data_IF_030919984178
#
_entry.id   IF_030919984178
#
_cell.length_a   1.000
_cell.length_b   1.000
_cell.length_c   1.000
_cell.angle_alpha   90.00
_cell.angle_beta   90.00
_cell.angle_gamma   90.00
#
_symmetry.space_group_name_H-M   'P 1'
#
loop_
_entity.id
_entity.type
_entity.pdbx_description
1 polymer ?
#
# COMPACT_ATOMS: atom_id res chain seq x y z
N UNK A 1 0.35 -13.02 -8.33
CA UNK A 1 0.18 -12.41 -7.54
C UNK A 1 -0.10 -10.45 -8.38
N UNK A 2 1.07 -10.07 -9.56
CA UNK A 2 0.83 -9.23 -10.08
C UNK A 2 -0.41 -9.37 -10.95
N UNK A 3 -0.91 -9.88 -11.56
CA UNK A 3 -2.12 -10.35 -12.26
C UNK A 3 -3.06 -9.05 -11.41
N UNK A 4 -3.51 -10.57 -10.43
CA UNK A 4 -4.42 -9.63 -9.39
C UNK A 4 -4.30 -8.17 -9.20
N UNK A 5 -2.83 -7.86 -8.73
CA UNK A 5 -3.16 -6.51 -8.68
C UNK A 5 -3.01 -5.06 -9.69
N UNK A 6 -3.16 -6.01 -10.72
CA UNK A 6 -3.21 -5.13 -11.91
C UNK A 6 -4.75 -5.40 -12.12
N UNK A 7 -5.40 -6.07 -11.78
CA UNK A 7 -7.01 -6.00 -12.06
C UNK A 7 -7.69 -5.18 -10.57
N UNK A 8 -6.87 -5.04 -9.83
CA UNK A 8 -7.25 -4.53 -8.79
C UNK A 8 -7.28 -2.72 -8.91
N UNK A 9 -6.26 -2.60 -9.56
CA UNK A 9 -5.82 -1.16 -9.57
C UNK A 9 -6.30 -0.71 -10.67
N UNK A 10 -7.34 -1.35 -12.12
CA UNK A 10 -8.32 -1.28 -12.49
C UNK A 10 -9.07 -0.64 -12.18
N UNK A 11 -9.94 -1.83 -11.06
CA UNK A 11 -11.05 -1.45 -10.40
C UNK A 11 -11.06 -0.05 -9.75
N UNK A 12 -9.86 0.14 -8.94
CA UNK A 12 -9.63 1.59 -8.59
C UNK A 12 -9.31 2.77 -9.44
N UNK A 13 -8.91 2.60 -10.53
CA UNK A 13 -8.83 3.99 -11.61
C UNK A 13 -7.28 4.44 -11.19
N UNK A 14 -6.59 3.83 -10.60
CA UNK A 14 -5.53 4.08 -9.89
C UNK A 14 -4.04 3.18 -11.01
N UNK A 15 -3.03 4.61 -10.97
CA UNK A 15 -2.31 4.13 -12.32
C UNK A 15 -0.71 2.90 -11.40
N UNK A 16 -0.67 2.99 -9.90
CA UNK A 16 0.53 2.66 -8.74
C UNK A 16 -0.44 1.68 -7.70
N UNK A 17 0.39 0.69 -7.83
CA UNK A 17 -0.09 -0.51 -6.95
C UNK A 17 1.62 -1.56 -6.21
N UNK A 18 1.03 -1.57 -4.68
CA UNK A 18 2.00 -2.57 -4.09
C UNK A 18 1.07 -3.59 -3.55
N UNK A 19 2.01 -4.49 -3.45
CA UNK A 19 1.86 -5.54 -2.44
C UNK A 19 2.78 -6.11 -1.59
N UNK A 20 2.92 -5.96 -0.42
CA UNK A 20 4.03 -6.44 0.63
C UNK A 20 3.77 -7.35 1.53
N UNK A 21 4.15 -8.74 1.89
CA UNK A 21 4.07 -9.05 3.06
C UNK A 21 4.56 -8.82 4.39
N UNK A 22 4.35 -9.14 5.27
CA UNK A 22 5.39 -8.31 6.69
C UNK A 22 5.67 -9.73 7.38
N UNK A 23 7.13 -9.54 7.61
CA UNK A 23 7.85 -10.42 8.46
C UNK A 23 7.74 -9.93 10.01
N UNK A 24 6.68 -11.22 10.72
CA UNK A 24 6.16 -10.19 12.16
C UNK A 24 8.04 -10.31 12.99
N UNK A 25 8.93 -11.15 12.63
CA UNK A 25 10.08 -11.17 13.62
C UNK A 25 11.45 -10.20 13.62
N UNK A 26 11.02 -9.55 11.92
CA UNK A 26 11.99 -8.80 11.70
C UNK A 26 11.22 -7.14 12.02
N UNK A 27 9.85 -7.38 11.89
CA UNK A 27 9.40 -6.03 11.76
C UNK A 27 9.34 -5.32 10.23
N UNK A 28 9.52 -6.26 9.55
CA UNK A 28 9.86 -5.43 7.70
C UNK A 28 9.06 -5.83 7.38
N UNK A 29 8.25 -5.00 6.11
CA UNK A 29 7.21 -5.43 5.42
C UNK A 29 8.01 -5.68 3.89
N UNK A 30 8.03 -6.76 2.94
CA UNK A 30 8.76 -6.96 1.95
C UNK A 30 7.82 -6.83 0.65
N UNK A 31 8.15 -6.30 -0.91
CA UNK A 31 7.72 -6.08 -1.88
C UNK A 31 7.51 -8.02 -2.32
N UNK A 32 6.38 -8.22 -2.66
CA UNK A 32 5.89 -9.41 -3.45
C UNK A 32 5.05 -8.65 -4.92
N UNK A 33 4.75 -7.74 -4.83
CA UNK A 33 4.12 -7.59 -6.25
C UNK A 33 4.13 -5.87 -5.86
N UNK A 34 4.24 -5.49 -7.45
CA UNK A 34 4.14 -4.20 -7.64
C UNK A 34 3.60 -4.23 -9.33
N UNK A 35 3.43 -2.67 -9.24
CA UNK A 35 2.61 -2.39 -10.75
C UNK A 35 2.57 -0.26 -10.95
N UNK A 36 3.04 0.05 -12.21
CA UNK A 36 3.51 1.23 -12.27
C UNK A 36 4.75 2.31 -11.78
N UNK A 37 5.47 1.48 -11.11
CA UNK A 37 6.26 1.69 -10.08
C UNK A 37 8.03 2.43 -11.06
N UNK A 38 8.38 3.53 -11.30
CA UNK A 38 10.02 3.26 -11.66
C UNK A 38 10.54 2.44 -10.68
N UNK A 39 11.86 1.76 -11.64
CA UNK A 39 12.82 1.02 -11.04
C UNK A 39 13.71 1.36 -10.07
N UNK A 40 14.10 2.86 -10.35
CA UNK A 40 14.44 3.93 -9.02
C UNK A 40 13.53 3.81 -7.77
N UNK A 41 12.37 3.64 -7.88
CA UNK A 41 11.37 3.68 -6.21
C UNK A 41 10.92 1.96 -6.39
N UNK A 42 11.48 1.34 -6.94
CA UNK A 42 11.51 -0.08 -6.29
C UNK A 42 12.29 -0.49 -5.59
N UNK A 43 13.30 0.11 -5.48
CA UNK A 43 14.57 0.08 -4.42
C UNK A 43 14.26 0.91 -3.09
N UNK A 44 13.89 1.71 -3.35
CA UNK A 44 13.12 2.69 -1.85
C UNK A 44 12.45 1.48 -1.13
N UNK A 45 10.93 1.36 -1.81
CA UNK A 45 9.68 0.22 -1.36
C UNK A 45 10.17 -0.88 -1.20
N UNK A 46 11.12 -1.51 -2.06
CA UNK A 46 11.34 -2.93 -1.36
C UNK A 46 11.57 -4.00 -0.13
N UNK A 47 11.99 -2.51 0.82
CA UNK A 47 11.69 -3.48 2.31
C UNK A 47 11.12 -2.02 2.71
N UNK A 48 10.15 -2.45 3.81
CA UNK A 48 9.95 -0.54 3.82
C UNK A 48 9.43 -1.33 6.22
N UNK A 49 9.90 -0.65 6.98
CA UNK A 49 9.91 -0.78 8.41
C UNK A 49 8.79 -0.78 8.84
N UNK A 50 8.47 -1.62 9.44
CA UNK A 50 6.88 -0.84 10.53
C UNK A 50 7.36 0.57 10.87
N UNK A 51 5.88 1.01 10.74
CA UNK A 51 6.22 2.41 11.47
C UNK A 51 6.94 3.62 10.55
N UNK A 52 7.18 3.26 9.18
CA UNK A 52 7.83 4.33 8.46
C UNK A 52 6.80 3.99 6.83
N UNK A 53 6.79 5.55 6.21
CA UNK A 53 5.97 5.31 5.18
C UNK A 53 4.56 4.70 5.89
N UNK A 54 4.22 5.10 4.15
CA UNK A 54 2.33 5.22 4.03
C UNK A 54 2.35 3.31 4.77
N UNK A 55 2.47 2.76 3.82
CA UNK A 55 2.52 0.61 4.39
C UNK A 55 3.15 0.75 5.50
N UNK A 56 3.69 1.18 6.02
CA UNK A 56 4.61 0.97 7.87
C UNK A 56 3.83 1.48 8.65
N UNK A 57 2.69 2.41 8.34
CA UNK A 57 1.95 3.53 9.07
C UNK A 57 0.64 2.08 9.26
N UNK A 58 0.56 1.78 8.14
CA UNK A 58 -0.51 1.01 7.95
C UNK A 58 -0.63 0.03 9.10
N UNK A 59 0.58 -1.23 8.97
CA UNK A 59 0.80 -1.65 10.37
C UNK A 59 0.84 -1.17 11.99
N UNK A 60 1.33 -0.21 11.71
CA UNK A 60 1.30 0.18 13.19
C UNK A 60 0.54 0.74 13.31
N UNK A 61 -0.45 1.25 12.60
CA UNK A 61 -1.74 1.90 13.18
C UNK A 61 -2.68 0.87 12.94
N UNK A 62 -2.38 -0.62 12.23
CA UNK A 62 -3.72 -1.15 12.21
C UNK A 62 -4.94 -1.23 11.47
N UNK A 63 -4.74 -0.48 10.61
CA UNK A 63 -5.93 -0.09 9.72
C UNK A 63 -5.25 1.09 8.26
N UNK A 64 -6.50 1.10 7.85
CA UNK A 64 -6.14 1.89 6.35
C UNK A 64 -5.51 3.29 6.68
N UNK A 65 -4.64 3.53 5.53
CA UNK A 65 -4.33 5.13 5.47
C UNK A 65 -4.24 5.76 4.19
N UNK A 66 -4.37 6.82 4.41
CA UNK A 66 -5.19 7.47 3.04
C UNK A 66 -4.66 9.08 3.10
N UNK A 67 -3.58 9.34 1.66
CA UNK A 67 -3.05 10.96 1.66
C UNK A 67 -3.89 10.80 0.21
N UNK A 68 -4.32 12.57 0.12
CA UNK A 68 -4.77 12.99 -1.12
C UNK A 68 -4.11 13.29 -1.79
N UNK A 69 -2.70 14.35 -1.44
CA UNK A 69 -1.74 14.44 -2.41
C UNK A 69 -0.02 14.08 -1.47
N UNK A 70 0.41 12.89 -1.89
CA UNK A 70 1.37 12.21 -1.43
C UNK A 70 2.58 13.55 -1.46
N UNK A 71 2.67 14.17 -2.50
CA UNK A 71 3.32 15.28 -3.25
C UNK A 71 3.80 16.61 -2.21
N UNK A 72 2.64 16.63 -1.52
CA UNK A 72 2.53 17.61 -0.45
C UNK A 72 1.93 17.60 1.29
N UNK A 73 2.95 16.25 1.33
CA UNK A 73 2.19 15.62 2.25
C UNK A 73 3.31 16.21 3.11
N UNK A 74 2.71 17.49 4.49
CA UNK A 74 3.88 17.44 5.59
C UNK A 74 3.70 16.99 6.53
N UNK A 75 2.72 15.84 6.66
CA UNK A 75 2.23 15.34 7.99
C UNK A 75 3.42 14.13 8.53
N UNK A 76 4.55 13.73 7.73
CA UNK A 76 5.43 12.50 8.01
C UNK A 76 5.06 11.47 7.66
N UNK A 77 3.86 11.41 6.55
CA UNK A 77 3.51 9.50 6.95
C UNK A 77 4.11 9.10 5.79
N UNK A 78 4.66 9.96 4.84
CA UNK A 78 5.18 9.48 3.73
C UNK A 78 6.73 9.78 3.81
N UNK A 79 7.61 8.63 2.95
CA UNK A 79 9.28 8.91 3.25
C UNK A 79 9.38 9.56 2.11
N UNK A 80 10.74 10.36 2.45
CA UNK A 80 10.79 11.18 1.50
C UNK A 80 11.37 10.68 -0.01
N UNK A 81 11.49 9.23 -0.49
CA UNK A 81 11.78 8.57 -1.36
C UNK A 81 10.60 8.56 -2.17
N UNK A 82 8.97 8.88 -1.84
CA UNK A 82 8.17 8.12 -2.21
C UNK A 82 7.93 9.31 -3.14
N UNK A 83 8.13 10.55 -2.49
CA UNK A 83 7.60 11.65 -3.64
C UNK A 83 8.19 11.45 -5.10
N UNK A 84 9.45 10.90 -4.98
CA UNK A 84 10.45 10.57 -6.68
C UNK A 84 9.15 9.78 -7.47
N UNK A 85 7.89 9.01 -6.70
CA UNK A 85 6.93 8.14 -7.28
C UNK A 85 6.24 9.02 -7.99
N UNK A 86 6.23 10.41 -8.04
CA UNK A 86 4.83 11.43 -8.80
C UNK A 86 3.59 11.15 -8.34
N UNK A 87 3.26 9.84 -7.37
CA UNK A 87 1.74 9.61 -6.86
C UNK A 87 1.69 10.56 -6.12
N UNK A 88 0.09 10.73 -6.40
CA UNK A 88 -0.72 11.97 -5.99
C UNK A 88 -1.64 11.61 -4.49
N UNK A 89 -2.61 11.26 -4.72
CA UNK A 89 -3.41 10.27 -4.16
C UNK A 89 -2.99 9.26 -3.52
N UNK A 90 -3.14 8.45 -2.94
CA UNK A 90 -2.55 7.10 -2.33
C UNK A 90 -3.66 6.43 -1.33
N UNK A 91 -4.07 5.03 -1.28
CA UNK A 91 -4.65 4.68 -0.13
C UNK A 91 -4.13 2.98 -0.13
N UNK A 92 -3.55 2.94 1.04
CA UNK A 92 -3.42 1.64 1.73
C UNK A 92 -3.72 1.06 2.97
N UNK A 93 -4.61 -0.50 2.63
CA UNK A 93 -4.83 -0.98 3.52
C UNK A 93 -3.92 -2.31 4.47
N UNK A 94 -4.52 -3.04 5.32
CA UNK A 94 -3.83 -3.96 5.81
C UNK A 94 -3.89 -5.65 4.90
N UNK A 95 -3.10 -6.39 4.75
CA UNK A 95 -3.79 -7.63 4.07
C UNK A 95 -3.86 -8.45 5.68
N UNK A 96 -5.31 -9.52 5.97
CA UNK A 96 -5.53 -9.81 6.83
C UNK A 96 -5.52 -10.91 6.81
N UNK A 97 -4.83 -12.12 7.74
CA UNK A 97 -5.41 -13.13 8.07
C UNK A 97 -6.30 -13.58 9.36
N UNK A 98 -7.30 -13.16 9.20
CA UNK A 98 -7.98 -13.49 10.44
C UNK A 98 -8.43 -11.98 11.09
N UNK A 99 -7.50 -11.91 11.99
CA UNK A 99 -7.35 -10.38 12.82
C UNK A 99 -6.18 -10.24 12.96
N UNK A 100 -4.79 -10.97 12.00
CA UNK A 100 -3.54 -10.73 11.80
C UNK A 100 -3.08 -10.00 10.80
N UNK A 101 -2.74 -8.58 10.55
CA UNK A 101 -1.99 -8.38 10.05
C UNK A 101 -0.94 -8.95 9.48
N UNK A 102 -1.03 -9.33 8.12
CA UNK A 102 0.12 -10.17 7.49
C UNK A 102 0.97 -9.41 6.11
N UNK A 103 0.58 -8.31 5.94
CA UNK A 103 1.14 -7.37 4.57
C UNK A 103 0.28 -6.03 4.61
N UNK A 104 0.55 -5.45 3.49
CA UNK A 104 -0.54 -4.44 3.17
C UNK A 104 -0.78 -4.42 1.49
N UNK A 105 -1.42 -3.73 0.84
CA UNK A 105 -1.88 -3.67 -0.43
C UNK A 105 -2.54 -1.77 -0.10
N UNK A 106 -1.63 -1.31 -1.68
CA UNK A 106 -1.55 -0.17 -1.76
C UNK A 106 -1.82 0.15 -3.30
N UNK A 107 -2.84 1.26 -3.08
CA UNK A 107 -3.14 1.81 -4.44
C UNK A 107 -2.56 3.47 -4.87
N UNK A 108 -2.18 3.74 -5.64
CA UNK A 108 -2.18 4.99 -6.05
C UNK A 108 -2.15 5.94 -7.49
N UNK A 109 -2.70 6.90 -7.51
CA UNK A 109 -3.13 7.95 -8.29
C UNK A 109 -1.79 8.97 -8.61
N UNK A 110 -1.25 9.48 -10.06
CA UNK A 110 -0.84 10.43 -10.38
C UNK A 110 -0.86 11.37 -9.90
N UNK A 111 -2.35 11.69 -10.34
CA UNK A 111 -3.37 13.30 -9.98
C UNK A 111 -2.96 12.90 -8.01
N UNK A 112 -3.86 14.39 -7.27
CA UNK A 112 -4.13 14.67 -6.59
C UNK A 112 -5.49 13.88 -5.93
N UNK A 113 -5.46 12.81 -5.53
CA UNK A 113 -7.00 12.23 -5.22
C UNK A 113 -7.17 11.60 -3.98
N UNK A 114 -8.76 12.13 -3.48
CA UNK A 114 -9.32 11.31 -2.07
C UNK A 114 -9.54 10.31 -2.17
N UNK A 115 -8.95 9.28 -2.11
CA UNK A 115 -10.40 7.80 -2.24
C UNK A 115 -11.43 7.97 -0.63
N UNK A 116 -12.33 7.34 -1.67
CA UNK A 116 -13.71 7.88 -0.32
C UNK A 116 -13.87 6.62 0.36
N UNK A 117 -14.81 6.70 1.55
CA UNK A 117 -14.84 5.69 2.61
C UNK A 117 -15.07 4.52 1.47
N UNK A 118 -16.23 4.63 0.69
CA UNK A 118 -16.60 2.78 -0.04
C UNK A 118 -15.55 2.35 -0.50
N UNK A 119 -14.28 3.20 -1.29
CA UNK A 119 -12.91 2.37 -1.57
C UNK A 119 -12.62 1.67 -0.82
N UNK A 120 -12.30 2.95 0.79
CA UNK A 120 -11.52 2.35 1.14
C UNK A 120 -11.63 0.53 1.82
N UNK A 121 -13.53 0.87 2.30
CA UNK A 121 -13.89 -0.35 3.10
C UNK A 121 -13.78 -1.56 2.00
N UNK A 122 -13.73 -1.27 0.37
CA UNK A 122 -13.56 -2.52 -0.78
C UNK A 122 -12.16 -2.62 -0.77
N UNK A 123 -11.40 -1.63 -0.89
CA UNK A 123 -10.00 -2.27 -0.62
C UNK A 123 -9.40 -2.92 0.45
N UNK A 124 -10.20 -2.87 1.57
CA UNK A 124 -9.71 -3.17 2.94
C UNK A 124 -10.40 -5.37 2.83
N UNK A 125 -11.74 -5.08 1.84
CA UNK A 125 -12.73 -6.15 1.83
C UNK A 125 -11.13 -6.53 0.97
N UNK A 126 -10.79 -6.84 0.06
CA UNK A 126 -9.73 -7.47 -0.94
C UNK A 126 -8.42 -7.51 0.08
N UNK A 127 -8.42 -6.80 0.47
CA UNK A 127 -6.84 -7.36 1.55
C UNK A 127 -6.72 -7.99 2.21
N UNK A 128 -8.52 -8.31 2.88
CA UNK A 128 -8.43 -9.25 3.31
C UNK A 128 -8.48 -11.02 2.64
N UNK A 129 -9.18 -10.86 1.69
CA UNK A 129 -9.34 -12.29 1.05
C UNK A 129 -7.92 -12.41 0.14
N UNK A 130 -7.17 -11.19 0.18
CA UNK A 130 -5.36 -11.79 -0.51
C UNK A 130 -4.80 -12.25 0.56
N UNK A 131 -5.29 -11.69 1.85
CA UNK A 131 -4.42 -12.05 2.89
C UNK A 131 -4.86 -13.48 3.48
N UNK A 132 -6.34 -14.00 3.32
CA UNK A 132 -6.49 -15.38 4.30
C UNK A 132 -5.96 -16.21 2.81
N UNK A 133 -5.94 -16.05 1.12
CA UNK A 133 -5.74 -16.70 0.48
C UNK A 133 -3.82 -17.33 0.10
N UNK A 134 -3.06 -16.09 0.74
CA UNK A 134 -1.92 -16.29 0.59
C UNK A 134 -1.25 -17.23 1.66
N UNK A 135 -1.65 -16.75 2.71
CA UNK A 135 -0.71 -17.26 4.08
C UNK A 135 0.49 -17.45 4.05
N UNK A 136 0.67 -16.46 4.16
CA UNK A 136 2.34 -15.92 4.02
C UNK A 136 2.88 -16.63 5.28
#
# INVERSE_FOLDING_TARGET
MEETLREVLKHFRSETGTLHRLDAKTQLLHLVAHSGLPPAVLEVVKTIPVGKGIAGQVVARGGPVTLCNLQTDTGGVARPGARSTGVGGALCVPLRDRDKIVGTLGVGTMRPYEYTPEQTRELEEIGRAIGEFLKF
#
